data_IF_307737314792
#
_entry.id   IF_307737314792
#
_cell.length_a   1.000
_cell.length_b   1.000
_cell.length_c   1.000
_cell.angle_alpha   90.00
_cell.angle_beta   90.00
_cell.angle_gamma   90.00
#
_symmetry.space_group_name_H-M   'P 1'
#
loop_
_entity.id
_entity.type
_entity.pdbx_description
1 polymer ?
#
# COMPACT_ATOMS: atom_id res chain seq x y z
N UNK A 1 12.64 24.07 22.14
CA UNK A 1 12.24 24.90 20.76
C UNK A 1 13.09 26.17 21.07
N UNK A 2 13.46 26.68 19.59
CA UNK A 2 14.38 27.97 19.70
C UNK A 2 13.73 29.18 18.97
N UNK A 3 13.78 30.22 19.31
CA UNK A 3 12.98 30.84 18.63
C UNK A 3 14.35 32.12 17.98
N UNK A 4 13.98 32.57 17.10
CA UNK A 4 14.80 33.34 15.92
C UNK A 4 13.57 34.70 15.31
N UNK A 5 14.11 35.80 15.31
CA UNK A 5 13.67 36.57 14.92
C UNK A 5 14.07 36.54 13.49
N UNK A 6 12.89 37.34 12.93
CA UNK A 6 13.12 37.46 11.42
C UNK A 6 13.50 39.03 11.42
N UNK A 7 14.72 38.83 10.43
CA UNK A 7 15.49 40.23 10.17
C UNK A 7 14.86 40.61 8.27
N UNK A 8 14.74 41.41 8.67
CA UNK A 8 14.72 42.53 6.57
C UNK A 8 15.77 42.73 6.31
N UNK A 9 16.23 42.44 5.45
CA UNK A 9 17.30 42.44 4.08
C UNK A 9 17.24 43.25 2.87
N UNK A 10 17.91 44.29 2.67
CA UNK A 10 17.74 44.82 1.24
C UNK A 10 15.84 45.21 1.14
N UNK A 11 15.80 45.12 -0.41
CA UNK A 11 14.28 45.77 -0.16
C UNK A 11 12.75 44.85 -0.54
N UNK A 12 13.03 43.57 -0.69
CA UNK A 12 12.09 42.52 -0.73
C UNK A 12 12.76 40.77 -0.11
N UNK A 13 13.29 40.85 0.59
CA UNK A 13 14.12 39.97 1.63
C UNK A 13 14.15 39.33 3.29
N UNK A 14 13.72 38.59 3.49
CA UNK A 14 13.88 38.30 5.06
C UNK A 14 14.59 36.77 5.33
N UNK A 15 15.32 37.38 6.29
CA UNK A 15 16.09 36.63 6.92
C UNK A 15 16.10 35.94 8.13
N UNK A 16 16.30 34.56 8.62
CA UNK A 16 16.56 34.16 9.95
C UNK A 16 17.51 33.39 10.50
N UNK A 17 18.12 33.39 11.16
CA UNK A 17 19.75 32.83 11.69
C UNK A 17 18.94 30.97 11.73
N UNK A 18 20.29 30.33 11.09
CA UNK A 18 20.30 29.44 11.69
C UNK A 18 20.67 28.40 13.08
N UNK A 19 20.30 27.64 13.42
CA UNK A 19 21.03 27.43 15.05
C UNK A 19 22.55 26.71 14.29
N UNK A 20 23.77 27.01 15.31
CA UNK A 20 25.26 27.17 14.81
C UNK A 20 25.63 25.51 15.26
N UNK A 21 24.56 25.00 16.22
CA UNK A 21 24.66 23.38 16.23
C UNK A 21 24.41 22.67 15.33
N UNK A 22 23.07 23.38 14.31
CA UNK A 22 22.83 22.29 13.30
C UNK A 22 24.09 22.32 11.83
N UNK A 23 24.39 23.90 11.55
CA UNK A 23 25.39 24.47 10.55
C UNK A 23 26.59 23.46 10.73
N UNK A 24 27.10 23.40 12.23
CA UNK A 24 28.15 22.90 12.51
C UNK A 24 28.30 20.87 12.47
N UNK A 25 27.05 20.19 12.62
CA UNK A 25 26.69 19.02 12.93
C UNK A 25 26.61 18.59 10.75
N UNK A 26 26.34 19.70 10.06
CA UNK A 26 26.01 18.92 9.05
C UNK A 26 27.31 19.45 7.79
N UNK A 27 28.07 20.28 9.01
CA UNK A 27 29.75 21.23 7.65
C UNK A 27 29.23 21.78 6.86
N UNK A 28 28.55 22.80 7.31
CA UNK A 28 27.89 23.81 6.32
C UNK A 28 28.57 25.31 6.62
N UNK A 29 29.04 25.63 5.73
CA UNK A 29 29.68 27.38 5.61
C UNK A 29 29.17 28.28 5.50
N UNK A 30 29.67 29.70 5.79
CA UNK A 30 29.44 30.66 5.00
C UNK A 30 29.15 30.64 3.56
N UNK A 31 27.97 30.75 2.93
CA UNK A 31 28.19 30.99 1.29
C UNK A 31 27.67 29.98 0.89
N UNK A 32 27.51 28.61 1.77
CA UNK A 32 26.38 27.33 1.16
C UNK A 32 25.09 27.79 0.97
N UNK A 33 24.71 27.10 -0.41
CA UNK A 33 23.55 26.81 -0.83
C UNK A 33 22.36 26.38 0.09
N UNK A 34 21.54 26.24 0.83
CA UNK A 34 20.86 25.15 1.62
C UNK A 34 19.09 25.12 0.55
N UNK A 35 18.64 23.89 0.29
CA UNK A 35 17.28 23.67 -0.05
C UNK A 35 16.18 24.45 1.01
N UNK A 36 15.46 24.57 0.67
CA UNK A 36 14.49 25.18 1.11
C UNK A 36 12.86 24.42 0.59
N UNK A 37 12.15 23.83 1.69
CA UNK A 37 10.59 23.44 1.38
C UNK A 37 9.83 24.50 1.89
N UNK A 38 8.50 24.84 1.58
CA UNK A 38 7.51 25.17 2.24
C UNK A 38 6.41 23.81 2.37
N UNK A 39 5.82 23.75 3.41
CA UNK A 39 5.16 22.98 4.11
C UNK A 39 3.36 23.13 3.58
N UNK A 40 2.33 22.45 3.31
CA UNK A 40 1.26 22.60 3.60
C UNK A 40 0.19 23.10 4.91
N UNK A 41 1.33 22.57 5.83
CA UNK A 41 1.14 23.86 7.33
C UNK A 41 1.26 24.82 7.51
N UNK A 42 2.31 25.55 6.53
CA UNK A 42 2.97 26.33 6.39
C UNK A 42 3.95 26.55 7.36
N UNK A 43 4.80 25.39 7.74
CA UNK A 43 6.15 25.71 8.42
C UNK A 43 6.90 25.05 7.22
N UNK A 44 8.43 25.75 7.11
CA UNK A 44 9.67 26.03 6.45
C UNK A 44 10.49 24.64 7.40
N UNK A 45 10.67 23.81 5.73
CA UNK A 45 11.71 23.33 6.01
C UNK A 45 13.15 23.26 5.55
N UNK A 46 14.31 23.33 5.83
CA UNK A 46 15.79 23.58 5.79
C UNK A 46 16.29 22.12 5.77
N UNK A 47 16.75 21.85 4.45
CA UNK A 47 17.57 20.39 4.31
C UNK A 47 19.22 20.99 4.16
N UNK A 48 20.13 20.33 4.39
CA UNK A 48 21.36 20.85 4.74
C UNK A 48 21.92 20.56 3.37
N UNK A 49 21.71 19.13 2.73
CA UNK A 49 21.85 19.53 1.07
C UNK A 49 20.73 18.90 0.33
N UNK A 50 20.68 18.74 -0.65
CA UNK A 50 19.95 18.58 -1.63
C UNK A 50 19.27 17.48 -1.22
N UNK A 51 18.11 17.46 -1.13
CA UNK A 51 17.80 15.33 -1.01
C UNK A 51 17.43 15.25 -2.10
N UNK A 52 19.19 14.27 -1.90
CA UNK A 52 19.53 13.54 -3.66
C UNK A 52 18.51 12.34 -2.99
N UNK A 53 18.02 11.73 -4.31
CA UNK A 53 17.70 10.77 -4.78
C UNK A 53 18.55 9.60 -3.98
N UNK A 54 19.08 9.61 -3.56
CA UNK A 54 20.02 8.39 -2.76
C UNK A 54 19.27 7.18 -2.60
N UNK A 55 19.05 6.42 -4.04
CA UNK A 55 18.92 5.04 -4.24
C UNK A 55 19.21 3.91 -2.87
N UNK A 56 17.93 4.03 -1.73
CA UNK A 56 18.49 3.07 -0.36
C UNK A 56 18.66 2.11 -0.99
N UNK A 57 19.82 1.14 -0.53
CA UNK A 57 19.79 -0.45 -0.72
C UNK A 57 19.31 -0.91 0.50
N UNK A 58 19.11 -2.13 1.01
CA UNK A 58 19.36 -3.08 2.08
C UNK A 58 19.80 -4.09 1.78
N UNK A 59 20.68 -4.43 2.55
CA UNK A 59 21.81 -5.72 2.51
C UNK A 59 20.26 -7.04 3.29
N UNK A 60 20.02 -7.87 2.94
CA UNK A 60 19.22 -9.33 3.56
C UNK A 60 20.26 -10.49 3.77
N UNK A 61 20.68 -10.70 4.87
CA UNK A 61 21.46 -12.09 5.27
C UNK A 61 20.76 -13.10 5.42
N UNK A 62 20.36 -13.90 4.62
CA UNK A 62 19.49 -15.52 5.22
C UNK A 62 20.31 -16.31 5.24
N UNK A 63 19.82 -17.35 6.35
CA UNK A 63 20.34 -18.18 7.15
C UNK A 63 18.97 -19.25 7.19
N UNK A 64 19.93 -20.79 7.61
CA UNK A 64 18.82 -21.23 7.86
C UNK A 64 17.83 -21.38 9.31
N UNK A 65 17.88 -20.36 9.77
CA UNK A 65 17.63 -20.12 11.12
C UNK A 65 15.97 -19.56 10.57
N UNK A 66 16.26 -19.21 9.23
CA UNK A 66 14.93 -18.03 8.38
C UNK A 66 14.12 -19.81 7.95
N UNK A 67 12.96 -19.67 8.17
CA UNK A 67 12.14 -20.88 7.22
C UNK A 67 11.96 -20.05 5.56
N UNK A 68 11.85 -20.65 5.08
CA UNK A 68 12.02 -19.94 3.46
C UNK A 68 10.45 -18.86 2.83
N UNK A 69 9.75 -19.13 3.29
CA UNK A 69 8.94 -18.07 3.72
C UNK A 69 8.35 -16.99 4.69
N UNK A 70 9.48 -17.31 5.60
CA UNK A 70 10.22 -15.94 6.34
C UNK A 70 11.28 -14.69 5.11
N UNK A 71 12.45 -15.97 4.56
CA UNK A 71 12.93 -15.03 3.79
C UNK A 71 12.40 -14.62 2.68
N UNK A 72 11.07 -15.10 2.06
CA UNK A 72 10.31 -14.28 1.04
C UNK A 72 9.53 -13.23 2.10
N UNK A 73 9.19 -12.75 2.93
CA UNK A 73 8.54 -12.23 3.83
C UNK A 73 9.92 -10.57 3.97
N UNK A 74 10.75 -11.17 3.87
CA UNK A 74 11.71 -10.19 4.31
C UNK A 74 12.33 -9.40 3.14
N UNK A 75 12.27 -10.04 2.02
CA UNK A 75 12.26 -9.34 0.98
C UNK A 75 11.16 -8.60 0.24
N UNK A 76 9.71 -8.91 0.90
CA UNK A 76 8.60 -8.06 0.88
C UNK A 76 8.20 -6.71 1.50
N UNK A 77 9.62 -7.00 2.81
CA UNK A 77 9.49 -6.32 3.97
C UNK A 77 10.20 -5.11 3.59
N UNK A 78 11.38 -5.22 2.81
CA UNK A 78 12.07 -4.34 2.62
C UNK A 78 11.78 -3.60 1.11
N UNK A 79 10.93 -4.12 0.09
CA UNK A 79 10.62 -3.96 -1.13
C UNK A 79 9.10 -2.38 -0.51
N UNK A 80 8.62 -2.81 0.61
CA UNK A 80 7.54 -1.93 1.27
C UNK A 80 8.05 -0.99 1.61
N UNK A 81 9.09 -1.15 2.66
CA UNK A 81 9.97 -0.04 3.14
C UNK A 81 10.47 1.35 2.26
N UNK A 82 10.40 0.96 0.84
CA UNK A 82 10.78 2.05 0.22
C UNK A 82 12.76 1.71 -0.56
N UNK A 83 13.48 0.77 -0.14
CA UNK A 83 14.59 0.10 -0.57
C UNK A 83 14.47 0.29 -2.14
N UNK A 84 15.11 0.99 -2.88
CA UNK A 84 15.61 1.12 -4.32
C UNK A 84 16.40 -0.07 -4.70
N UNK A 85 17.40 -0.79 -3.96
CA UNK A 85 18.23 -1.88 -3.89
C UNK A 85 18.09 -2.82 -3.11
N UNK A 86 18.08 -4.08 -3.23
CA UNK A 86 18.24 -5.24 -2.34
C UNK A 86 19.15 -6.32 -3.20
N UNK A 87 19.99 -6.31 -2.23
CA UNK A 87 21.22 -7.70 -1.89
C UNK A 87 20.93 -8.49 -0.94
N UNK A 88 20.71 -9.76 -1.58
CA UNK A 88 20.43 -10.81 -0.77
C UNK A 88 21.60 -11.69 -0.90
N UNK A 89 22.29 -11.90 0.38
CA UNK A 89 23.37 -13.23 0.89
C UNK A 89 22.37 -14.78 1.48
N UNK A 90 22.50 -14.87 0.79
CA UNK A 90 22.71 -16.24 1.35
C UNK A 90 23.91 -17.34 1.73
N UNK A 91 23.66 -18.09 3.43
CA UNK A 91 25.04 -18.17 3.85
C UNK A 91 25.61 -19.35 3.33
N UNK A 92 25.02 -20.21 2.65
CA UNK A 92 25.48 -21.14 1.94
C UNK A 92 24.31 -21.44 0.73
N UNK A 93 24.48 -22.58 0.28
CA UNK A 93 23.61 -22.87 -1.32
C UNK A 93 22.30 -23.31 -1.07
N UNK A 94 21.25 -22.36 -1.09
CA UNK A 94 19.81 -22.47 -0.42
C UNK A 94 19.23 -22.78 -1.89
N UNK A 95 18.96 -24.09 -2.35
CA UNK A 95 18.52 -23.85 -3.59
C UNK A 95 16.88 -23.46 -3.49
N UNK A 96 15.92 -23.92 -2.82
CA UNK A 96 14.34 -23.97 -2.59
C UNK A 96 14.09 -22.50 -1.93
N UNK A 97 15.25 -21.74 -0.66
CA UNK A 97 14.99 -20.07 -0.61
C UNK A 97 15.42 -19.56 -2.03
N UNK A 98 16.41 -20.08 -2.59
CA UNK A 98 16.47 -18.74 -3.95
C UNK A 98 15.14 -18.83 -4.89
N UNK A 99 14.90 -19.86 -4.82
CA UNK A 99 13.69 -20.14 -5.91
C UNK A 99 12.76 -19.47 -5.60
N UNK A 100 12.38 -19.48 -4.36
CA UNK A 100 11.08 -18.69 -3.37
C UNK A 100 11.44 -17.19 -3.82
N UNK A 101 12.98 -16.72 -3.37
CA UNK A 101 13.14 -15.69 -3.30
C UNK A 101 13.52 -14.68 -4.68
N UNK A 102 13.73 -15.42 -5.75
CA UNK A 102 13.26 -15.34 -7.13
C UNK A 102 12.02 -15.06 -7.65
N UNK A 103 10.83 -16.07 -7.47
CA UNK A 103 9.92 -15.73 -7.57
C UNK A 103 9.13 -14.71 -6.81
N UNK A 104 9.43 -14.25 -5.82
CA UNK A 104 8.75 -12.88 -5.12
C UNK A 104 9.29 -11.99 -6.05
N UNK A 105 10.75 -11.64 -6.51
CA UNK A 105 11.50 -10.41 -6.79
C UNK A 105 10.78 -10.21 -8.02
N UNK A 106 10.13 -11.21 -8.55
CA UNK A 106 9.98 -11.33 -10.00
C UNK A 106 8.37 -10.73 -10.15
N UNK A 107 7.42 -11.18 -9.05
CA UNK A 107 6.13 -10.65 -8.67
C UNK A 107 6.20 -9.57 -8.28
N UNK A 108 7.55 -8.43 -7.59
CA UNK A 108 6.96 -7.48 -7.14
C UNK A 108 7.08 -6.17 -8.37
N UNK A 109 6.30 -5.06 -7.98
CA UNK A 109 5.83 -4.13 -8.67
C UNK A 109 7.44 -3.71 -9.65
N UNK A 110 7.74 -3.17 -10.24
CA UNK A 110 8.65 -2.28 -11.10
C UNK A 110 10.38 -3.04 -10.61
N UNK A 111 10.35 -3.97 -10.30
CA UNK A 111 11.47 -4.81 -9.63
C UNK A 111 12.30 -5.48 -10.23
N UNK A 112 13.70 -5.33 -10.79
CA UNK A 112 14.63 -6.77 -11.59
C UNK A 112 15.77 -6.85 -11.36
N UNK A 113 15.42 -7.75 -11.52
CA UNK A 113 16.81 -9.42 -10.98
C UNK A 113 17.55 -8.43 -11.64
N UNK A 114 18.91 -7.61 -11.26
CA UNK A 114 20.22 -7.20 -11.94
C UNK A 114 21.74 -8.38 -11.37
N UNK A 115 21.25 -9.31 -10.89
CA UNK A 115 22.19 -10.06 -10.28
C UNK A 115 21.45 -11.51 -9.68
N UNK A 116 22.39 -12.64 -10.16
CA UNK A 116 21.64 -13.99 -9.85
C UNK A 116 22.81 -15.03 -9.57
N UNK A 117 23.51 -14.62 -8.98
CA UNK A 117 24.78 -15.82 -8.23
C UNK A 117 24.47 -17.01 -7.22
N UNK A 118 24.76 -17.80 -7.38
CA UNK A 118 24.83 -19.09 -6.11
C UNK A 118 24.15 -18.46 -4.88
N UNK A 119 24.59 -17.65 -4.27
CA UNK A 119 24.61 -16.88 -2.69
C UNK A 119 24.32 -15.56 -2.58
N UNK A 120 23.88 -15.42 -3.62
CA UNK A 120 24.04 -13.41 -3.95
C UNK A 120 22.94 -13.35 -5.22
N UNK A 121 21.91 -12.56 -4.93
CA UNK A 121 20.64 -11.91 -5.61
C UNK A 121 20.60 -10.26 -5.21
N UNK A 122 21.06 -9.45 -6.37
CA UNK A 122 20.80 -8.21 -6.34
C UNK A 122 19.71 -7.94 -7.47
N UNK A 123 18.97 -7.46 -6.86
CA UNK A 123 17.43 -6.45 -7.77
C UNK A 123 17.13 -5.00 -7.25
N UNK A 124 16.90 -4.46 -8.29
CA UNK A 124 16.68 -2.88 -8.16
C UNK A 124 15.27 -2.81 -8.35
N UNK A 125 14.74 -1.49 -7.78
CA UNK A 125 13.46 -0.99 -8.29
C UNK A 125 13.86 -0.27 -9.08
N UNK A 126 12.94 -0.09 -10.45
CA UNK A 126 13.11 1.00 -11.56
C UNK A 126 11.97 1.52 -11.71
N UNK A 127 11.13 1.81 -10.92
CA UNK A 127 9.96 2.57 -10.30
C UNK A 127 10.17 4.05 -10.51
N UNK A 128 9.65 5.10 -11.00
CA UNK A 128 9.54 6.01 -10.94
C UNK A 128 8.35 6.41 -9.77
N UNK A 129 8.68 6.90 -8.98
CA UNK A 129 8.08 6.70 -7.88
C UNK A 129 7.04 8.07 -7.84
N UNK A 130 7.67 9.44 -8.59
CA UNK A 130 6.88 10.63 -8.63
C UNK A 130 5.59 10.23 -9.57
N UNK A 131 5.53 9.29 -10.35
CA UNK A 131 4.50 9.22 -11.72
C UNK A 131 3.44 8.12 -11.00
N UNK A 132 4.08 7.83 -9.85
CA UNK A 132 2.89 6.81 -8.69
C UNK A 132 1.85 7.42 -8.28
N UNK A 133 0.30 7.56 -9.06
CA UNK A 133 -0.57 8.24 -8.24
C UNK A 133 -1.44 7.30 -7.60
N UNK A 134 -1.44 7.40 -5.99
CA UNK A 134 -2.33 6.62 -5.64
C UNK A 134 -3.90 6.38 -6.11
N UNK A 135 -4.73 7.25 -6.58
CA UNK A 135 -6.16 7.52 -6.81
C UNK A 135 -6.46 6.49 -8.23
N UNK A 136 -5.26 6.09 -9.20
CA UNK A 136 -5.24 5.29 -9.91
C UNK A 136 -4.83 3.90 -9.27
N UNK A 137 -4.28 3.88 -8.99
CA UNK A 137 -3.58 1.93 -7.94
C UNK A 137 -5.18 1.50 -7.42
N UNK A 138 -5.79 2.54 -6.39
CA UNK A 138 -6.89 2.48 -5.51
C UNK A 138 -8.37 2.47 -6.69
N UNK A 139 -8.05 2.90 -8.46
CA UNK A 139 -9.21 2.76 -9.32
C UNK A 139 -8.97 1.01 -9.52
N UNK A 140 -7.45 0.81 -10.01
CA UNK A 140 -6.89 -0.60 -10.08
C UNK A 140 -7.84 -1.59 -9.20
N UNK A 141 -7.21 -1.71 -8.07
CA UNK A 141 -7.35 -2.57 -7.28
C UNK A 141 -8.87 -2.79 -7.42
N UNK A 142 -9.88 -2.22 -7.03
CA UNK A 142 -11.33 -1.74 -7.23
C UNK A 142 -11.74 -2.23 -8.53
N UNK A 143 -11.55 -2.47 -9.43
CA UNK A 143 -10.95 -3.02 -10.75
C UNK A 143 -11.17 -4.34 -10.95
N UNK A 144 -10.39 -4.95 -10.13
CA UNK A 144 -9.42 -6.33 -9.39
C UNK A 144 -10.98 -6.79 -9.01
N UNK A 145 -10.90 -6.48 -8.34
CA UNK A 145 -12.21 -6.70 -6.84
C UNK A 145 -13.56 -7.29 -7.59
N UNK A 146 -13.78 -6.19 -8.70
CA UNK A 146 -15.01 -6.06 -9.40
C UNK A 146 -14.72 -7.48 -10.78
N UNK A 147 -13.59 -7.39 -11.16
CA UNK A 147 -13.52 -8.71 -12.09
C UNK A 147 -13.60 -10.12 -11.38
N UNK A 148 -12.63 -10.12 -10.03
CA UNK A 148 -12.99 -11.74 -9.09
C UNK A 148 -14.62 -12.00 -8.96
N UNK A 149 -14.95 -10.62 -8.65
CA UNK A 149 -16.87 -11.10 -8.27
C UNK A 149 -17.24 -11.17 -9.61
N UNK A 150 -16.69 -11.04 -10.24
CA UNK A 150 -17.48 -11.65 -12.04
C UNK A 150 -17.22 -13.08 -12.45
N UNK A 151 -16.21 -13.46 -12.33
CA UNK A 151 -15.66 -14.31 -12.11
C UNK A 151 -16.36 -15.55 -11.89
N UNK A 152 -16.30 -15.33 -10.31
CA UNK A 152 -16.91 -16.27 -9.24
C UNK A 152 -18.38 -16.16 -9.42
N UNK A 153 -18.82 -15.31 -10.07
CA UNK A 153 -20.42 -15.23 -10.21
C UNK A 153 -20.48 -16.78 -11.51
N UNK A 154 -19.63 -16.44 -12.57
CA UNK A 154 -19.51 -17.57 -13.58
C UNK A 154 -18.99 -18.99 -13.13
N UNK A 155 -18.15 -18.65 -11.91
CA UNK A 155 -17.60 -20.24 -11.87
C UNK A 155 -18.79 -21.01 -10.75
N UNK A 156 -19.77 -20.17 -10.02
CA UNK A 156 -20.85 -20.92 -9.13
C UNK A 156 -21.82 -21.40 -9.90
N UNK A 157 -22.39 -20.47 -11.76
CA UNK A 157 -22.65 -20.99 -12.49
C UNK A 157 -22.59 -22.08 -12.91
N UNK A 158 -21.24 -22.27 -13.44
CA UNK A 158 -20.42 -23.53 -14.31
C UNK A 158 -19.39 -24.10 -13.16
N UNK A 159 -19.73 -24.71 -11.99
CA UNK A 159 -19.28 -25.73 -10.83
C UNK A 159 -17.94 -26.78 -11.65
N UNK A 160 -16.87 -26.05 -10.65
CA UNK A 160 -15.86 -26.94 -11.28
C UNK A 160 -14.74 -26.70 -12.88
N UNK A 161 -15.26 -25.30 -13.40
CA UNK A 161 -14.36 -24.69 -14.63
C UNK A 161 -12.85 -24.08 -13.86
N UNK A 162 -12.03 -25.17 -14.22
CA UNK A 162 -10.62 -25.24 -13.86
C UNK A 162 -10.25 -23.71 -14.92
N UNK A 163 -10.20 -23.23 -15.76
CA UNK A 163 -9.87 -21.91 -16.50
C UNK A 163 -10.49 -20.48 -15.48
N UNK A 164 -11.58 -20.81 -15.17
CA UNK A 164 -12.45 -19.37 -14.93
C UNK A 164 -11.58 -19.74 -12.89
N UNK A 165 -11.34 -20.39 -12.57
CA UNK A 165 -10.66 -20.76 -11.57
C UNK A 165 -8.91 -19.87 -11.13
N UNK A 166 -8.56 -20.29 -12.83
CA UNK A 166 -7.06 -20.02 -12.47
C UNK A 166 -6.96 -18.56 -12.83
N UNK A 167 -8.18 -17.80 -13.63
CA UNK A 167 -8.19 -16.32 -13.68
C UNK A 167 -8.47 -15.41 -12.65
N UNK A 168 -9.17 -16.21 -11.65
CA UNK A 168 -9.06 -15.69 -10.37
C UNK A 168 -8.17 -15.75 -9.92
N UNK A 169 -7.67 -16.44 -9.67
CA UNK A 169 -6.39 -16.63 -9.04
C UNK A 169 -4.75 -15.58 -9.62
N UNK A 170 -5.31 -15.22 -10.99
CA UNK A 170 -4.00 -14.39 -11.80
C UNK A 170 -4.45 -13.10 -11.06
N UNK A 171 -6.01 -12.96 -11.12
CA UNK A 171 -6.20 -11.56 -10.66
C UNK A 171 -6.01 -11.55 -9.39
N UNK A 172 -6.07 -11.95 -8.24
CA UNK A 172 -5.35 -12.12 -7.06
C UNK A 172 -4.06 -12.07 -6.35
N UNK A 173 -3.07 -12.63 -7.49
CA UNK A 173 -2.38 -12.36 -7.62
C UNK A 173 -1.53 -11.05 -7.92
N UNK A 174 -2.87 -10.72 -9.31
CA UNK A 174 -2.31 -9.08 -9.59
C UNK A 174 -2.95 -7.69 -8.27
N UNK A 175 -4.08 -8.46 -7.83
CA UNK A 175 -4.25 -7.70 -6.42
C UNK A 175 -2.86 -7.39 -5.39
N UNK A 176 -2.46 -8.24 -5.15
CA UNK A 176 -1.28 -8.86 -3.91
C UNK A 176 -0.15 -7.90 -4.53
N UNK A 177 0.22 -7.76 -5.84
CA UNK A 177 1.22 -6.81 -6.13
C UNK A 177 0.71 -5.54 -6.55
N UNK A 178 -0.52 -4.89 -6.47
CA UNK A 178 -1.27 -3.60 -6.19
C UNK A 178 -0.90 -3.09 -4.85
N UNK A 179 -1.13 -4.46 -4.13
CA UNK A 179 -1.52 -4.02 -2.16
C UNK A 179 0.16 -3.30 -1.86
N UNK A 180 1.25 -4.16 -2.38
CA UNK A 180 2.31 -3.78 -2.37
C UNK A 180 2.65 -2.62 -2.69
N UNK A 181 2.42 -2.41 -3.89
CA UNK A 181 3.16 -1.27 -4.74
C UNK A 181 2.56 -0.31 -3.71
N UNK A 182 0.65 0.18 -3.59
CA UNK A 182 0.56 1.06 -2.43
C UNK A 182 1.17 1.40 -1.38
N UNK A 183 1.14 0.41 -0.43
CA UNK A 183 2.23 0.79 0.71
C UNK A 183 3.36 1.19 0.28
N UNK A 184 4.42 1.24 -0.36
CA UNK A 184 5.68 1.24 -0.49
C UNK A 184 4.98 2.81 -1.16
N UNK A 185 4.16 2.97 -1.97
CA UNK A 185 3.84 4.62 -2.04
C UNK A 185 3.57 5.24 -0.98
N UNK A 186 2.77 4.85 -0.07
CA UNK A 186 2.36 5.23 1.18
C UNK A 186 3.62 5.63 2.02
N UNK A 187 4.51 4.67 2.37
CA UNK A 187 5.31 4.31 3.11
C UNK A 187 6.48 5.69 2.51
N UNK A 188 6.57 6.02 1.20
CA UNK A 188 7.66 7.08 0.69
C UNK A 188 6.71 8.68 0.83
N UNK A 189 5.58 8.86 0.84
CA UNK A 189 4.67 9.96 0.64
C UNK A 189 5.01 10.48 2.30
N UNK A 190 4.75 9.06 3.61
CA UNK A 190 4.89 10.09 4.92
C UNK A 190 6.50 10.41 5.38
N UNK A 191 7.74 9.33 4.22
CA UNK A 191 8.57 10.04 4.21
C UNK A 191 9.20 11.69 4.07
N UNK A 192 8.80 11.83 2.68
CA UNK A 192 8.46 12.84 1.85
C UNK A 192 7.88 14.00 2.52
N UNK A 193 7.53 14.32 3.87
CA UNK A 193 7.14 15.47 4.69
C UNK A 193 6.34 16.29 3.90
N UNK A 194 5.06 15.83 3.47
CA UNK A 194 4.09 16.56 2.90
C UNK A 194 3.09 16.08 1.93
N UNK A 195 1.82 15.80 2.23
CA UNK A 195 0.90 15.85 1.37
C UNK A 195 0.92 16.62 0.35
N UNK A 196 1.27 16.61 -1.00
CA UNK A 196 0.87 18.11 -1.84
C UNK A 196 -0.48 17.58 -2.04
N UNK A 197 -1.33 19.02 -2.10
CA UNK A 197 -2.79 19.13 -2.40
C UNK A 197 -3.41 18.42 -3.94
N UNK A 198 -2.33 18.09 -4.70
CA UNK A 198 -2.77 17.47 -5.79
C UNK A 198 -3.37 15.86 -5.83
N UNK A 199 -3.13 15.32 -5.13
CA UNK A 199 -4.22 13.72 -4.95
C UNK A 199 -5.58 13.57 -3.94
N UNK A 200 -6.80 14.21 -5.39
CA UNK A 200 -7.99 14.15 -4.64
C UNK A 200 -8.46 13.83 -3.41
N UNK A 201 -7.78 12.60 -3.43
CA UNK A 201 -8.16 11.34 -2.12
C UNK A 201 -7.66 11.74 -0.57
N UNK A 202 -6.56 11.95 -0.81
CA UNK A 202 -5.54 12.16 0.25
C UNK A 202 -5.27 14.26 0.71
N UNK A 203 -6.48 14.45 1.93
CA UNK A 203 -6.09 15.66 2.13
C UNK A 203 -5.40 16.35 3.35
N UNK A 204 -5.40 15.31 4.38
CA UNK A 204 -3.97 15.12 5.43
C UNK A 204 -3.41 14.31 5.29
N UNK A 205 -2.29 14.31 6.37
CA UNK A 205 -1.31 13.07 6.17
C UNK A 205 -2.02 11.96 7.43
N UNK A 206 -3.06 12.18 8.34
CA UNK A 206 -3.98 11.03 8.57
C UNK A 206 -4.55 10.14 7.52
N UNK A 207 -4.97 10.83 6.39
CA UNK A 207 -5.45 10.18 5.15
C UNK A 207 -4.93 8.75 4.29
N UNK A 208 -3.27 8.81 4.59
CA UNK A 208 -2.37 8.02 4.58
C UNK A 208 -3.22 6.95 5.35
N UNK A 209 -2.82 6.84 6.50
CA UNK A 209 -2.93 6.35 7.60
C UNK A 209 -4.38 5.08 6.91
N UNK A 210 -5.82 5.97 6.89
CA UNK A 210 -6.90 5.39 6.15
C UNK A 210 -6.71 4.71 4.98
N UNK A 211 -5.58 5.16 3.74
CA UNK A 211 -5.72 4.48 2.67
C UNK A 211 -5.05 3.10 2.90
N UNK A 212 -3.97 2.88 4.10
CA UNK A 212 -2.98 1.53 4.45
C UNK A 212 -4.62 0.63 5.08
N UNK A 213 -5.62 0.84 6.09
CA UNK A 213 -6.29 0.40 6.48
C UNK A 213 -6.85 -0.16 5.40
N UNK A 214 -7.82 0.38 4.26
CA UNK A 214 -8.67 0.35 3.26
C UNK A 214 -7.94 -0.84 2.15
N UNK A 215 -6.47 -0.62 2.16
CA UNK A 215 -6.12 -1.34 1.27
C UNK A 215 -5.97 -2.93 2.00
N UNK A 216 -5.36 -2.67 3.11
CA UNK A 216 -5.31 -4.15 3.80
C UNK A 216 -6.88 -4.79 3.51
N UNK A 217 -7.78 -4.11 3.40
CA UNK A 217 -9.12 -4.63 3.80
C UNK A 217 -9.46 -5.34 2.57
N UNK A 218 -9.28 -4.63 1.31
CA UNK A 218 -9.54 -5.09 -0.01
C UNK A 218 -8.72 -6.25 -0.15
N UNK A 219 -7.67 -6.38 0.10
CA UNK A 219 -6.24 -7.26 -0.10
C UNK A 219 -7.14 -8.73 0.71
N UNK A 220 -7.69 -8.53 1.86
CA UNK A 220 -8.66 -9.70 2.41
C UNK A 220 -9.80 -9.39 1.70
N UNK A 221 -10.73 -9.17 1.22
CA UNK A 221 -11.57 -9.33 0.83
C UNK A 221 -11.36 -9.96 -0.46
N UNK A 222 -10.23 -9.98 -1.53
CA UNK A 222 -9.50 -10.55 -2.65
C UNK A 222 -9.34 -12.51 -1.98
N UNK A 223 -8.62 -12.47 -0.68
CA UNK A 223 -8.42 -13.77 -0.62
C UNK A 223 -9.28 -14.60 -0.06
N UNK A 224 -10.79 -13.87 0.38
CA UNK A 224 -11.97 -13.80 0.35
C UNK A 224 -13.11 -15.05 -0.74
N UNK A 225 -12.76 -14.07 -1.12
CA UNK A 225 -13.53 -14.23 -2.75
C UNK A 225 -12.72 -15.58 -3.53
N UNK A 226 -11.13 -15.71 -3.14
CA UNK A 226 -10.34 -17.03 -4.08
C UNK A 226 -10.98 -18.12 -3.13
N UNK A 227 -11.18 -17.64 -1.90
CA UNK A 227 -11.22 -19.22 -0.66
C UNK A 227 -12.94 -19.45 -1.21
N UNK A 228 -13.54 -18.52 -1.58
CA UNK A 228 -15.15 -18.99 -1.93
C UNK A 228 -15.09 -19.49 -3.59
N UNK A 229 -14.46 -19.16 -4.67
CA UNK A 229 -13.91 -19.94 -5.63
C UNK A 229 -13.28 -21.07 -5.83
N UNK A 230 -12.52 -21.85 -4.35
CA UNK A 230 -11.65 -23.00 -4.36
C UNK A 230 -13.09 -23.63 -3.32
N UNK A 231 -14.46 -23.29 -2.82
CA UNK A 231 -14.94 -23.61 -1.91
C UNK A 231 -16.36 -23.31 -2.69
N UNK A 232 -17.15 -23.32 -3.52
CA UNK A 232 -18.50 -22.44 -4.15
C UNK A 232 -19.40 -22.93 -3.27
N UNK A 233 -20.16 -22.37 -3.34
CA UNK A 233 -21.25 -22.13 -2.24
C UNK A 233 -22.34 -21.30 -2.63
N UNK A 234 -23.58 -21.08 -2.17
CA UNK A 234 -24.34 -19.97 -2.68
C UNK A 234 -24.37 -18.53 -1.70
N UNK A 235 -24.05 -17.69 -2.07
CA UNK A 235 -23.47 -16.45 -1.65
C UNK A 235 -24.38 -15.26 -2.76
N UNK A 236 -24.68 -14.29 -2.25
CA UNK A 236 -25.18 -13.33 -2.92
C UNK A 236 -24.49 -12.36 -3.24
N UNK A 237 -23.35 -13.05 -4.54
CA UNK A 237 -22.37 -12.08 -5.39
C UNK A 237 -23.03 -10.53 -5.93
N UNK A 238 -24.24 -10.47 -6.02
CA UNK A 238 -24.64 -9.14 -6.34
C UNK A 238 -24.86 -8.24 -5.54
N UNK A 239 -24.85 -8.75 -4.10
CA UNK A 239 -25.18 -7.81 -3.23
C UNK A 239 -23.79 -7.49 -2.53
N UNK A 240 -22.70 -8.04 -2.74
CA UNK A 240 -21.09 -7.95 -2.98
C UNK A 240 -20.82 -6.84 -3.58
N UNK A 241 -21.04 -6.97 -5.05
CA UNK A 241 -20.62 -6.16 -6.27
C UNK A 241 -21.19 -4.70 -5.70
N UNK A 242 -22.28 -4.70 -5.46
CA UNK A 242 -23.30 -3.44 -5.40
C UNK A 242 -22.61 -2.73 -3.96
N UNK A 243 -22.29 -3.39 -2.59
CA UNK A 243 -21.91 -3.10 -1.25
C UNK A 243 -20.40 -2.46 -1.78
N UNK A 244 -19.49 -3.34 -2.38
CA UNK A 244 -18.13 -2.94 -2.81
C UNK A 244 -18.74 -1.61 -3.50
N UNK A 245 -19.08 -1.18 -4.67
CA UNK A 245 -18.95 -0.04 -5.21
C UNK A 245 -19.33 1.03 -4.61
N UNK A 246 -20.28 0.60 -3.66
CA UNK A 246 -20.66 1.56 -2.86
C UNK A 246 -19.88 1.97 -1.58
N UNK A 247 -19.07 1.61 -0.73
CA UNK A 247 -18.07 1.78 0.03
C UNK A 247 -16.84 2.41 -0.48
N UNK A 248 -16.58 2.00 -2.19
CA UNK A 248 -15.21 2.48 -2.53
C UNK A 248 -16.14 3.98 -2.82
N UNK A 249 -16.97 4.12 -3.59
CA UNK A 249 -17.23 5.72 -3.69
C UNK A 249 -17.07 6.42 -2.38
N UNK A 250 -17.12 5.91 -1.64
CA UNK A 250 -17.48 7.24 -0.12
C UNK A 250 -15.89 7.14 0.38
N UNK A 251 -14.85 6.36 -0.16
CA UNK A 251 -13.56 7.42 -0.35
C UNK A 251 -13.11 8.32 -0.38
N UNK A 252 -13.98 8.81 -1.92
CA UNK A 252 -14.23 10.39 -2.20
C UNK A 252 -15.04 11.22 -1.80
N UNK A 253 -16.56 10.61 -1.92
CA UNK A 253 -17.72 11.13 -1.28
C UNK A 253 -17.33 11.97 -0.05
N UNK A 254 -16.70 10.90 0.92
CA UNK A 254 -17.31 11.17 2.55
C UNK A 254 -18.24 11.76 3.08
N UNK A 255 -19.51 11.00 2.72
CA UNK A 255 -20.72 11.80 3.04
C UNK A 255 -21.26 10.54 4.14
N UNK A 256 -21.09 11.12 5.38
CA UNK A 256 -21.23 10.45 6.77
C UNK A 256 -22.77 9.68 6.60
N UNK A 257 -23.80 10.56 5.97
CA UNK A 257 -24.88 9.68 5.83
C UNK A 257 -25.23 8.73 5.25
N UNK A 258 -24.48 8.51 4.39
CA UNK A 258 -25.00 7.56 2.82
C UNK A 258 -23.80 6.34 3.26
N UNK A 259 -22.89 6.42 4.28
CA UNK A 259 -21.86 5.76 5.05
C UNK A 259 -22.49 5.01 5.89
N UNK A 260 -23.52 5.68 7.05
CA UNK A 260 -24.56 5.07 8.30
C UNK A 260 -25.28 4.07 7.58
N UNK A 261 -26.04 4.05 6.96
CA UNK A 261 -26.76 3.85 6.00
C UNK A 261 -26.37 2.55 5.78
N UNK A 262 -25.25 2.37 5.12
CA UNK A 262 -24.80 1.15 3.97
C UNK A 262 -24.23 0.25 4.94
N UNK A 263 -23.41 0.85 6.51
CA UNK A 263 -22.98 0.40 7.90
C UNK A 263 -24.16 -0.65 8.46
N UNK A 264 -25.32 -0.22 8.13
CA UNK A 264 -26.75 -0.44 8.97
C UNK A 264 -26.99 -1.74 7.74
N UNK A 265 -26.81 -1.74 6.59
CA UNK A 265 -27.29 -2.58 5.95
C UNK A 265 -26.60 -3.97 5.89
N UNK A 266 -24.78 -3.47 5.84
CA UNK A 266 -23.75 -4.32 5.54
C UNK A 266 -24.35 -5.43 7.74
N UNK A 267 -24.26 -4.83 8.23
CA UNK A 267 -25.12 -5.46 9.95
C UNK A 267 -25.97 -6.09 9.63
N UNK A 268 -27.09 -5.91 9.44
CA UNK A 268 -28.03 -6.29 9.25
C UNK A 268 -27.91 -7.94 8.16
N UNK A 269 -27.44 -7.96 7.27
CA UNK A 269 -26.91 -8.50 6.38
C UNK A 269 -26.13 -9.85 6.95
N UNK A 270 -25.13 -9.47 7.56
CA UNK A 270 -23.78 -10.09 8.61
C UNK A 270 -24.68 -10.86 9.41
N UNK A 271 -25.83 -10.81 10.08
CA UNK A 271 -26.50 -11.32 10.99
C UNK A 271 -27.44 -12.12 10.66
N UNK A 272 -27.85 -12.27 9.45
CA UNK A 272 -28.66 -13.13 8.64
C UNK A 272 -27.75 -14.50 8.36
N UNK A 273 -26.72 -14.31 8.03
CA UNK A 273 -25.61 -15.45 7.86
C UNK A 273 -25.66 -16.20 8.90
N UNK A 274 -25.94 -17.62 8.37
CA UNK A 274 -25.62 -18.62 9.28
C UNK A 274 -24.18 -19.49 8.85
N UNK A 275 -22.80 -18.39 9.01
CA UNK A 275 -21.41 -18.88 8.43
C UNK A 275 -20.84 -20.41 8.85
N UNK A 276 -22.04 -20.79 9.84
CA UNK A 276 -21.02 -22.40 10.09
C UNK A 276 -21.67 -23.60 9.21
N UNK A 277 -22.81 -23.29 8.17
CA UNK A 277 -22.79 -24.28 6.87
C UNK A 277 -21.90 -24.44 6.06
N UNK A 278 -21.14 -23.45 5.72
CA UNK A 278 -20.43 -23.81 4.65
C UNK A 278 -19.24 -22.26 4.91
N UNK A 279 -17.73 -22.75 4.30
CA UNK A 279 -16.27 -22.37 4.42
C UNK A 279 -16.90 -21.01 3.25
N UNK A 280 -18.09 -21.21 2.21
CA UNK A 280 -18.46 -20.21 1.02
C UNK A 280 -19.19 -18.89 1.94
N UNK A 281 -20.37 -19.45 3.09
CA UNK A 281 -20.57 -18.25 3.81
C UNK A 281 -20.09 -17.95 4.92
N UNK A 282 -18.83 -18.63 5.36
CA UNK A 282 -17.99 -18.06 6.09
C UNK A 282 -16.99 -16.94 6.12
N UNK A 283 -16.67 -17.33 4.27
CA UNK A 283 -16.03 -16.26 3.76
C UNK A 283 -16.56 -15.05 3.17
N UNK A 284 -17.88 -15.52 2.81
CA UNK A 284 -19.10 -13.91 2.56
C UNK A 284 -19.31 -12.89 3.51
N UNK A 285 -19.54 -13.46 4.83
CA UNK A 285 -19.35 -13.17 6.02
C UNK A 285 -18.17 -12.00 6.35
N UNK A 286 -16.91 -12.83 6.38
CA UNK A 286 -15.61 -12.31 6.50
C UNK A 286 -15.83 -11.28 5.55
N UNK A 287 -16.09 -11.13 4.29
CA UNK A 287 -16.15 -9.77 3.07
C UNK A 287 -17.28 -8.91 3.71
N UNK A 288 -18.13 -8.82 4.06
CA UNK A 288 -19.25 -7.78 4.43
C UNK A 288 -18.80 -7.27 5.75
N UNK A 289 -17.91 -7.89 6.70
CA UNK A 289 -16.77 -7.57 8.06
C UNK A 289 -16.03 -6.44 7.45
N UNK A 290 -15.33 -6.91 6.16
CA UNK A 290 -13.90 -6.04 5.93
C UNK A 290 -14.36 -4.66 5.40
N UNK A 291 -16.07 -4.84 4.62
CA UNK A 291 -16.24 -3.88 4.15
C UNK A 291 -17.09 -2.78 4.87
N UNK A 292 -17.56 -3.14 6.40
CA UNK A 292 -17.75 -2.81 7.36
C UNK A 292 -16.43 -1.60 8.10
N UNK A 293 -15.59 -2.54 8.14
CA UNK A 293 -14.35 -2.04 8.51
C UNK A 293 -13.75 -0.80 7.74
N UNK A 294 -13.94 -1.01 6.48
CA UNK A 294 -13.81 0.46 5.18
C UNK A 294 -14.59 1.43 5.61
N UNK A 295 -15.88 1.05 5.69
CA UNK A 295 -16.88 1.81 6.33
C UNK A 295 -16.30 3.10 7.54
N UNK A 296 -15.49 2.00 9.00
CA UNK A 296 -15.41 3.02 9.66
C UNK A 296 -14.58 4.01 9.48
N UNK A 297 -13.14 3.31 8.56
CA UNK A 297 -12.13 3.88 8.27
C UNK A 297 -12.18 5.32 7.76
N UNK A 298 -13.52 5.38 6.61
CA UNK A 298 -13.89 6.48 5.72
C UNK A 298 -14.72 7.54 6.89
N UNK A 299 -15.40 6.94 7.86
CA UNK A 299 -15.69 7.46 9.03
C UNK A 299 -14.75 8.63 9.40
N UNK A 300 -13.63 7.96 10.16
CA UNK A 300 -12.59 8.84 10.41
C UNK A 300 -11.56 9.86 9.45
N UNK A 301 -11.55 9.21 8.45
CA UNK A 301 -10.91 10.34 7.57
C UNK A 301 -11.90 11.30 7.31
N UNK A 302 -13.44 11.18 7.18
CA UNK A 302 -14.34 12.21 7.31
C UNK A 302 -14.64 13.42 7.96
N UNK A 303 -13.91 13.00 9.44
CA UNK A 303 -13.51 13.84 10.44
C UNK A 303 -12.28 14.54 10.44
N UNK A 304 -11.04 14.17 9.79
CA UNK A 304 -9.88 14.63 9.99
C UNK A 304 -10.00 15.73 9.18
#
# INVERSE_FOLDING_TARGET
MEFRKIQFTGRSSYIISLPKKWVREHNLSQGDVVPLSINPDGSITIFPKEPRDVSEKKILHISREYSPDMAVRLVISAYIQGYDVLEIHLAEEMPIYKVKIRKILQSLPGVEIILDEPQRIVAKSLLDEEEVNLAELLNRIRSLIISMLGDLELLIASPGDGEILRDINDLENELDRFYFLIIRAVNRLLNKRGVTEESGIIKRTFDLLGILFIVRNIERIGDHIMRIAENPGAVNIQYLKEKFGHVMAQIEERDLGKIDRLMLELKEEIRSIDYRQSIALESYRRILEYLENIGETIINMALS
#
